data_IF_927402813144
#
_entry.id   IF_927402813144
#
_cell.length_a   1.000
_cell.length_b   1.000
_cell.length_c   1.000
_cell.angle_alpha   90.00
_cell.angle_beta   90.00
_cell.angle_gamma   90.00
#
_symmetry.space_group_name_H-M   'P 1'
#
loop_
_entity.id
_entity.type
_entity.pdbx_description
1 polymer ?
#
# COMPACT_ATOMS: atom_id res chain seq x y z
N UNK A 1 -62.12 -26.41 -1.69
CA UNK A 1 -61.59 -25.77 -0.46
C UNK A 1 -60.60 -25.15 -1.44
N UNK A 2 -60.41 -23.57 -1.16
CA UNK A 2 -60.08 -22.60 -1.56
C UNK A 2 -59.22 -22.79 -2.90
N UNK A 3 -59.98 -21.38 -3.63
CA UNK A 3 -59.51 -20.20 -4.23
C UNK A 3 -58.32 -20.36 -5.17
N UNK A 4 -58.13 -19.42 -6.26
CA UNK A 4 -59.49 -18.06 -7.21
C UNK A 4 -58.77 -17.29 -8.66
N UNK A 5 -59.32 -17.84 -9.39
CA UNK A 5 -58.87 -17.39 -10.31
C UNK A 5 -58.02 -16.26 -10.63
N UNK A 6 -57.25 -16.06 -11.95
CA UNK A 6 -56.40 -14.57 -12.51
C UNK A 6 -55.27 -14.00 -12.99
N UNK A 7 -54.36 -13.69 -13.01
CA UNK A 7 -54.41 -12.89 -14.93
C UNK A 7 -53.30 -13.17 -15.57
N UNK A 8 -52.84 -12.76 -16.53
CA UNK A 8 -52.17 -12.67 -17.76
C UNK A 8 -51.25 -11.83 -17.02
N UNK A 9 -50.04 -11.92 -17.82
CA UNK A 9 -48.97 -10.24 -17.62
C UNK A 9 -47.54 -10.48 -18.64
N UNK A 10 -47.62 -10.10 -19.56
CA UNK A 10 -46.44 -9.54 -20.20
C UNK A 10 -45.70 -8.66 -20.21
N UNK A 11 -44.40 -8.81 -19.88
CA UNK A 11 -43.02 -7.86 -19.58
C UNK A 11 -41.98 -8.56 -19.68
N UNK A 12 -41.16 -8.47 -21.28
CA UNK A 12 -40.59 -7.65 -21.52
C UNK A 12 -39.18 -7.66 -20.70
N UNK A 13 -38.60 -8.16 -21.74
CA UNK A 13 -36.54 -7.34 -21.34
C UNK A 13 -36.38 -7.26 -20.42
N UNK A 14 -35.00 -7.42 -19.57
CA UNK A 14 -33.47 -6.93 -19.48
C UNK A 14 -32.58 -7.44 -19.82
N UNK A 15 -32.00 -7.39 -20.45
CA UNK A 15 -30.40 -8.13 -20.39
C UNK A 15 -29.55 -7.17 -19.84
N UNK A 16 -29.26 -7.49 -18.40
CA UNK A 16 -28.24 -6.73 -17.88
C UNK A 16 -26.93 -7.11 -18.36
N UNK A 17 -26.37 -6.55 -18.96
CA UNK A 17 -24.92 -6.77 -19.75
C UNK A 17 -24.39 -6.00 -18.65
N UNK A 18 -23.89 -5.97 -17.59
CA UNK A 18 -22.79 -5.07 -16.89
C UNK A 18 -21.36 -5.30 -17.78
N UNK A 19 -21.18 -4.13 -18.83
CA UNK A 19 -20.19 -4.14 -19.10
C UNK A 19 -19.38 -2.99 -17.76
N UNK A 20 -18.00 -3.87 -17.13
CA UNK A 20 -17.10 -3.12 -16.49
C UNK A 20 -15.91 -2.50 -17.54
N UNK A 21 -16.20 -0.96 -17.38
CA UNK A 21 -14.96 -0.02 -17.76
C UNK A 21 -14.54 -0.42 -16.93
N UNK A 22 -13.01 -1.44 -16.71
CA UNK A 22 -11.65 -1.09 -16.03
C UNK A 22 -10.72 -0.27 -17.42
N UNK A 23 -11.38 0.31 -17.67
CA UNK A 23 -10.37 1.69 -18.39
C UNK A 23 -9.99 2.89 -17.20
N UNK A 24 -9.41 2.63 -16.42
CA UNK A 24 -8.63 4.13 -15.53
C UNK A 24 -7.42 4.02 -15.88
N UNK A 25 -7.01 4.48 -16.54
CA UNK A 25 -5.64 4.45 -17.47
C UNK A 25 -4.80 5.32 -15.95
N UNK A 26 -3.24 4.87 -16.15
CA UNK A 26 -2.40 5.38 -15.11
C UNK A 26 -1.22 4.96 -15.23
N UNK A 27 -0.54 4.69 -16.44
CA UNK A 27 0.74 4.45 -16.84
C UNK A 27 1.78 5.40 -16.67
N UNK A 28 1.36 6.38 -15.47
CA UNK A 28 2.13 7.22 -15.69
C UNK A 28 3.21 6.97 -14.09
N UNK A 29 4.14 6.56 -14.56
CA UNK A 29 5.53 6.54 -13.99
C UNK A 29 5.78 7.96 -13.58
N UNK A 30 4.65 8.21 -12.62
CA UNK A 30 5.20 9.73 -11.89
C UNK A 30 6.17 9.77 -11.74
N UNK A 31 7.41 10.49 -12.49
CA UNK A 31 8.68 11.05 -12.22
C UNK A 31 8.34 11.92 -10.88
N UNK A 32 7.70 11.66 -9.53
CA UNK A 32 7.43 12.36 -8.66
C UNK A 32 8.67 13.19 -8.45
N UNK A 33 8.53 14.21 -7.80
CA UNK A 33 10.00 14.52 -7.08
C UNK A 33 10.38 14.52 -6.06
N UNK A 34 9.17 13.65 -5.08
CA UNK A 34 9.35 13.14 -4.02
C UNK A 34 10.51 11.97 -3.65
N UNK A 35 11.52 11.96 -3.58
CA UNK A 35 12.57 10.84 -3.32
C UNK A 35 12.07 10.41 -1.76
N UNK A 36 12.65 8.98 -2.37
CA UNK A 36 12.46 8.09 -0.75
C UNK A 36 13.65 6.99 -0.70
N UNK A 37 14.29 7.13 -0.03
CA UNK A 37 15.24 5.96 0.12
C UNK A 37 15.94 5.20 1.18
N UNK A 38 15.62 4.04 1.53
CA UNK A 38 15.20 3.18 2.82
C UNK A 38 16.95 2.89 2.60
N UNK A 39 17.75 3.31 3.63
CA UNK A 39 18.87 2.62 3.67
C UNK A 39 19.26 1.71 4.57
N UNK A 40 18.37 1.21 5.56
CA UNK A 40 18.07 -0.10 6.37
C UNK A 40 16.76 -0.18 6.60
N UNK A 41 16.76 -1.50 6.67
CA UNK A 41 17.20 -2.82 6.08
C UNK A 41 17.27 -3.01 4.68
N UNK A 42 18.63 -3.33 4.21
CA UNK A 42 18.72 -3.84 2.93
C UNK A 42 17.30 -4.83 2.30
N UNK A 43 17.13 -4.95 1.29
CA UNK A 43 16.07 -5.84 0.63
C UNK A 43 17.17 -7.04 0.84
N UNK A 44 16.20 -8.27 0.72
CA UNK A 44 16.20 -9.43 1.06
C UNK A 44 17.09 -9.95 1.83
N UNK A 45 17.78 -9.09 3.17
CA UNK A 45 18.37 -9.38 4.23
C UNK A 45 17.98 -9.94 5.31
N UNK A 46 18.74 -10.96 5.78
CA UNK A 46 18.51 -12.18 6.85
C UNK A 46 18.93 -10.83 7.98
N UNK A 47 18.15 -10.83 9.43
CA UNK A 47 18.29 -10.49 10.82
C UNK A 47 18.42 -11.57 11.56
N UNK A 48 18.52 -11.62 12.75
CA UNK A 48 18.47 -12.69 13.93
C UNK A 48 17.88 -12.01 15.37
N UNK A 49 17.06 -10.95 15.03
CA UNK A 49 16.07 -10.60 16.07
C UNK A 49 14.73 -10.18 15.76
N UNK A 50 13.66 -10.19 16.44
CA UNK A 50 12.15 -10.11 16.33
C UNK A 50 11.92 -8.96 16.15
N UNK A 51 12.86 -7.50 16.16
CA UNK A 51 12.68 -6.41 15.51
C UNK A 51 13.55 -6.16 14.36
N UNK A 52 13.39 -5.24 13.85
CA UNK A 52 14.75 -4.74 12.75
C UNK A 52 14.22 -3.01 12.58
N UNK A 53 15.49 -2.53 12.73
CA UNK A 53 15.23 -0.99 12.38
C UNK A 53 15.47 -0.47 10.88
N UNK A 54 13.73 0.21 10.54
CA UNK A 54 13.65 0.78 8.84
C UNK A 54 14.11 2.12 9.28
N UNK A 55 15.57 2.42 8.70
CA UNK A 55 15.45 3.96 8.62
C UNK A 55 15.86 4.28 7.24
N UNK A 56 15.79 5.35 6.70
CA UNK A 56 16.29 6.08 5.40
C UNK A 56 16.07 7.27 5.23
N UNK A 57 15.93 8.52 4.16
CA UNK A 57 15.49 9.41 3.82
C UNK A 57 14.40 9.65 2.76
N UNK A 58 14.03 10.81 3.21
CA UNK A 58 13.47 11.47 1.99
C UNK A 58 12.84 12.70 1.88
N UNK A 59 12.49 13.14 1.22
CA UNK A 59 12.11 15.06 1.41
C UNK A 59 11.88 15.70 2.42
N UNK A 60 12.73 16.81 3.06
CA UNK A 60 11.84 17.04 4.39
C UNK A 60 10.12 17.59 4.06
N UNK A 61 10.00 17.59 5.20
CA UNK A 61 8.09 18.02 5.01
C UNK A 61 7.35 16.99 4.61
N UNK A 62 8.14 15.73 3.84
CA UNK A 62 7.30 14.77 3.78
C UNK A 62 6.61 13.72 5.02
N UNK A 63 5.49 13.02 4.82
CA UNK A 63 4.93 12.08 5.38
C UNK A 63 5.33 10.77 4.96
N UNK A 64 6.06 10.18 6.07
CA UNK A 64 5.97 8.73 6.06
C UNK A 64 5.31 7.50 6.58
N UNK A 65 5.65 6.69 6.07
CA UNK A 65 4.61 5.65 6.66
C UNK A 65 5.06 4.07 6.89
N UNK A 66 5.72 3.40 7.55
CA UNK A 66 5.81 2.11 7.72
C UNK A 66 4.85 0.52 7.71
N UNK A 67 4.66 -0.21 6.83
CA UNK A 67 3.61 -0.50 7.32
C UNK A 67 2.03 -0.01 7.44
N UNK A 68 1.73 1.02 7.24
CA UNK A 68 1.02 1.88 7.40
C UNK A 68 0.66 2.95 8.64
N UNK A 69 1.80 2.46 9.30
CA UNK A 69 2.26 3.37 10.67
C UNK A 69 2.66 4.25 10.47
N UNK A 70 2.03 5.99 10.65
CA UNK A 70 3.07 6.81 10.53
C UNK A 70 4.47 6.86 11.42
N UNK A 71 5.45 7.39 10.68
CA UNK A 71 6.45 7.90 11.34
C UNK A 71 7.21 9.08 11.07
N UNK A 72 7.64 9.85 12.49
CA UNK A 72 8.01 11.16 12.58
C UNK A 72 9.36 11.22 11.11
N UNK A 73 9.53 12.16 10.62
CA UNK A 73 10.68 12.69 9.35
C UNK A 73 10.94 13.70 10.26
N UNK A 74 12.32 13.97 10.37
CA UNK A 74 13.39 14.87 10.88
C UNK A 74 13.12 16.16 10.09
N UNK A 75 13.99 17.50 10.50
CA UNK A 75 13.81 18.67 9.73
C UNK A 75 15.00 18.49 8.14
N UNK A 76 15.39 17.33 8.56
CA UNK A 76 16.59 17.12 7.15
C UNK A 76 16.17 15.94 6.37
N UNK A 77 14.99 15.18 6.49
CA UNK A 77 14.40 14.38 5.83
C UNK A 77 15.10 12.84 6.21
N UNK A 78 15.07 12.24 7.35
CA UNK A 78 15.34 11.44 7.68
C UNK A 78 14.64 10.61 8.98
N UNK A 79 14.28 9.77 8.54
CA UNK A 79 13.21 8.98 9.61
C UNK A 79 14.11 7.42 10.01
N UNK A 80 13.09 7.06 11.05
CA UNK A 80 13.94 5.62 11.95
C UNK A 80 12.40 4.87 12.86
N UNK A 81 12.10 3.71 12.37
CA UNK A 81 11.25 3.45 13.29
C UNK A 81 11.92 1.74 13.36
N UNK A 82 10.99 1.03 14.74
CA UNK A 82 11.50 -0.75 14.94
C UNK A 82 10.08 -1.31 14.19
N UNK A 83 10.56 -2.30 13.36
CA UNK A 83 9.25 -2.88 12.98
C UNK A 83 9.58 -4.51 13.31
N UNK A 84 8.53 -5.06 14.54
CA UNK A 84 8.39 -6.35 14.65
C UNK A 84 8.21 -7.05 13.50
N UNK A 85 8.68 -8.65 13.69
CA UNK A 85 9.01 -9.46 12.48
C UNK A 85 8.55 -10.75 13.01
N UNK A 86 7.94 -11.71 12.18
CA UNK A 86 7.86 -13.06 12.17
C UNK A 86 8.54 -14.01 12.00
N UNK A 87 8.99 -14.97 12.55
CA UNK A 87 10.14 -16.07 12.04
C UNK A 87 9.92 -16.11 10.06
N UNK A 88 11.08 -16.16 10.23
CA UNK A 88 10.98 -16.41 7.96
C UNK A 88 10.63 -14.90 7.33
N UNK A 89 10.27 -15.09 5.93
CA UNK A 89 9.94 -13.66 5.24
C UNK A 89 9.15 -12.57 5.85
N UNK A 90 9.48 -11.15 5.90
CA UNK A 90 8.44 -10.53 5.98
C UNK A 90 7.99 -9.02 5.05
N UNK A 91 7.36 -8.85 4.79
CA UNK A 91 7.27 -7.74 4.22
C UNK A 91 7.11 -6.37 4.53
N UNK A 92 8.27 -5.48 4.10
CA UNK A 92 7.98 -3.98 4.92
C UNK A 92 7.52 -2.77 4.22
N UNK A 93 6.42 -2.50 3.56
CA UNK A 93 6.25 -1.53 2.89
C UNK A 93 6.34 -0.09 3.45
N UNK A 94 7.07 0.52 2.74
CA UNK A 94 7.55 2.05 3.34
C UNK A 94 6.77 3.13 2.05
N UNK A 95 6.13 4.30 2.61
CA UNK A 95 5.50 5.19 1.66
C UNK A 95 5.75 6.55 2.02
N UNK A 96 6.18 7.09 1.23
CA UNK A 96 6.19 8.76 1.85
C UNK A 96 5.25 9.36 0.83
N UNK A 97 4.71 10.46 0.91
CA UNK A 97 4.16 11.45 0.47
C UNK A 97 4.17 12.82 0.39
N UNK A 98 4.08 13.48 -0.06
CA UNK A 98 3.92 14.90 0.25
C UNK A 98 2.87 16.06 0.06
N UNK A 99 2.78 17.47 0.30
CA UNK A 99 1.73 18.19 0.25
C UNK A 99 1.21 18.61 -0.67
N UNK A 100 1.88 18.47 -2.04
CA UNK A 100 1.26 18.44 -3.34
C UNK A 100 0.37 17.23 -4.62
N UNK A 101 0.29 15.80 -3.02
CA UNK A 101 -0.27 15.00 -3.36
C UNK A 101 0.29 13.73 -4.11
N UNK A 102 1.92 13.79 -4.20
CA UNK A 102 3.23 13.21 -4.77
C UNK A 102 3.20 12.05 -3.47
N UNK A 103 3.43 10.76 -4.36
CA UNK A 103 3.62 9.57 -3.56
C UNK A 103 4.72 8.35 -3.76
N UNK A 104 5.75 8.47 -3.12
CA UNK A 104 6.53 7.12 -3.41
C UNK A 104 6.82 6.22 -2.44
N UNK A 105 6.89 4.76 -2.96
CA UNK A 105 6.98 3.57 -2.00
C UNK A 105 8.31 2.51 -2.54
N UNK A 106 8.50 2.08 -1.25
CA UNK A 106 9.48 0.84 -1.49
C UNK A 106 8.87 -0.40 -0.75
N UNK A 107 9.06 -1.50 -1.13
CA UNK A 107 8.75 -2.38 -0.39
C UNK A 107 10.04 -3.88 -0.18
N UNK A 108 10.50 -3.87 0.78
CA UNK A 108 11.40 -4.60 1.67
C UNK A 108 10.91 -5.96 2.03
N UNK A 109 11.70 -7.42 1.40
CA UNK A 109 11.75 -8.32 2.40
C UNK A 109 12.66 -8.25 3.14
N UNK A 110 12.23 -8.62 4.90
CA UNK A 110 13.41 -9.66 5.56
C UNK A 110 12.84 -10.28 6.28
N UNK A 111 14.05 -11.31 6.05
CA UNK A 111 14.45 -13.06 6.34
C UNK A 111 14.40 -12.63 8.07
N UNK A 112 13.46 -12.92 9.07
CA UNK A 112 13.88 -13.42 10.39
C UNK A 112 14.57 -14.85 10.50
N UNK A 113 15.32 -15.06 10.95
CA UNK A 113 16.30 -16.57 11.72
C UNK A 113 16.27 -16.51 12.84
N UNK A 114 15.76 -17.68 13.65
CA UNK A 114 15.94 -17.27 15.28
C UNK A 114 17.42 -18.34 15.25
#
# INVERSE_FOLDING_TARGET
MKKRWLMAGVGLLVALAVALPAACAGNGTAESGLELVVTTPQDESTVYTFETEVAGVTEPDAVVSVNGILVEVDATGNFSTLVGLDEGPNLIEVVASDYEGNQASEILTVIYVV
#
